data_IF_174201254437
#
_entry.id   IF_174201254437
#
_cell.length_a   1.000
_cell.length_b   1.000
_cell.length_c   1.000
_cell.angle_alpha   90.00
_cell.angle_beta   90.00
_cell.angle_gamma   90.00
#
_symmetry.space_group_name_H-M   'P 1'
#
loop_
_entity.id
_entity.type
_entity.pdbx_description
1 polymer ?
#
# COMPACT_ATOMS: atom_id res chain seq x y z
N UNK A 1 -0.34 11.16 -8.48
CA UNK A 1 -1.77 11.67 -8.19
C UNK A 1 -1.52 13.10 -8.57
N UNK A 2 -2.42 14.49 -9.02
CA UNK A 2 -3.00 15.48 -9.65
C UNK A 2 -2.64 16.64 -7.78
N UNK A 3 -2.91 15.73 -6.88
CA UNK A 3 -2.46 16.31 -5.47
C UNK A 3 -1.42 15.75 -5.11
N UNK A 4 -0.57 15.55 -5.55
CA UNK A 4 0.76 15.06 -4.48
C UNK A 4 0.59 14.04 -3.64
N UNK A 5 -0.71 12.80 -3.97
CA UNK A 5 -0.52 12.14 -2.67
C UNK A 5 -0.30 10.90 -3.89
N UNK A 6 0.56 9.45 -2.89
CA UNK A 6 0.81 8.11 -3.35
C UNK A 6 -0.39 7.66 -3.71
N UNK A 7 -0.48 7.07 -4.94
CA UNK A 7 -1.52 6.15 -5.18
C UNK A 7 -0.85 4.41 -5.58
N UNK A 8 0.16 4.65 -4.53
CA UNK A 8 0.44 3.32 -4.48
C UNK A 8 1.01 2.13 -2.92
N UNK A 9 0.33 1.22 -2.82
CA UNK A 9 0.75 0.75 -1.67
C UNK A 9 2.27 0.44 -1.35
N UNK A 10 2.70 0.36 -2.28
CA UNK A 10 3.90 -0.41 -2.37
C UNK A 10 4.98 1.25 -1.81
N UNK A 11 4.61 2.01 -2.19
CA UNK A 11 4.91 3.73 -1.80
C UNK A 11 5.41 3.61 -0.53
N UNK A 12 3.35 3.49 0.12
CA UNK A 12 3.39 3.49 1.44
C UNK A 12 4.00 2.52 2.42
N UNK A 13 4.21 1.45 2.18
CA UNK A 13 5.30 0.44 2.58
C UNK A 13 6.47 1.02 3.58
N UNK A 14 7.45 1.84 2.00
CA UNK A 14 8.59 2.33 2.09
C UNK A 14 8.78 3.57 3.17
N UNK A 15 7.44 4.58 3.12
CA UNK A 15 7.56 5.73 3.67
C UNK A 15 7.56 4.92 5.14
N UNK A 16 6.71 4.41 5.34
CA UNK A 16 6.33 3.51 6.60
C UNK A 16 8.44 2.87 7.62
N UNK A 17 8.83 2.21 6.51
CA UNK A 17 9.66 1.59 6.65
C UNK A 17 10.91 2.75 7.14
N UNK A 18 10.71 3.26 5.98
CA UNK A 18 12.04 4.68 6.50
C UNK A 18 11.60 5.48 7.49
N UNK A 19 10.62 6.00 7.80
CA UNK A 19 9.82 6.48 9.56
C UNK A 19 10.41 5.52 10.60
N UNK A 20 10.04 4.36 10.23
CA UNK A 20 10.34 3.23 11.48
C UNK A 20 11.64 3.41 11.99
N UNK A 21 12.68 3.46 11.00
CA UNK A 21 13.98 3.61 10.86
C UNK A 21 14.50 4.64 11.42
N UNK A 22 13.44 6.20 11.69
CA UNK A 22 13.91 7.40 11.54
C UNK A 22 14.94 7.97 10.18
N UNK A 23 14.86 7.47 9.18
CA UNK A 23 15.63 7.67 8.12
C UNK A 23 14.98 9.03 7.56
N UNK A 24 15.44 10.17 7.16
CA UNK A 24 14.99 11.27 6.90
C UNK A 24 14.60 11.01 5.28
N UNK A 25 13.82 11.45 4.59
CA UNK A 25 13.93 11.13 3.21
C UNK A 25 13.08 12.43 2.16
N UNK A 26 13.46 12.24 0.73
CA UNK A 26 13.10 13.28 -0.06
C UNK A 26 11.99 12.44 -1.00
N UNK A 27 10.64 12.94 -0.83
CA UNK A 27 9.39 12.16 -1.70
C UNK A 27 10.01 13.19 -3.02
N UNK A 28 9.97 12.19 -4.32
CA UNK A 28 10.34 12.77 -5.19
C UNK A 28 8.54 12.27 -6.13
N UNK A 29 7.80 13.03 -6.45
CA UNK A 29 6.48 12.28 -7.00
C UNK A 29 6.89 12.25 -8.73
N UNK A 30 6.02 10.97 -8.78
CA UNK A 30 6.43 10.43 -10.36
C UNK A 30 4.56 10.71 -10.73
N UNK A 31 4.11 10.62 -11.78
CA UNK A 31 3.27 9.41 -12.51
C UNK A 31 3.48 8.57 -13.23
N UNK A 32 2.44 7.92 -13.72
CA UNK A 32 2.38 6.37 -14.36
C UNK A 32 3.41 6.69 -15.37
N UNK A 33 2.97 7.58 -16.29
CA UNK A 33 4.32 8.03 -17.64
C UNK A 33 5.36 8.22 -17.62
N UNK A 34 5.57 8.63 -16.16
CA UNK A 34 7.01 9.21 -15.84
C UNK A 34 7.92 8.09 -15.15
N UNK A 35 7.70 7.58 -14.99
CA UNK A 35 8.58 6.14 -14.40
C UNK A 35 9.09 5.58 -15.12
N UNK A 36 9.26 4.99 -16.60
CA UNK A 36 10.08 5.14 -17.66
C UNK A 36 11.59 5.90 -17.79
N UNK A 37 11.33 7.26 -17.43
CA UNK A 37 12.06 8.23 -17.56
C UNK A 37 13.21 8.32 -16.34
N UNK A 38 13.04 7.97 -15.27
CA UNK A 38 13.76 8.02 -14.37
C UNK A 38 15.12 6.32 -14.55
N UNK A 39 15.95 6.82 -14.20
CA UNK A 39 16.54 6.40 -14.00
C UNK A 39 17.02 4.98 -15.36
N UNK A 40 17.21 6.23 -16.47
CA UNK A 40 17.50 5.59 -18.07
C UNK A 40 16.39 4.42 -18.47
N UNK A 41 15.35 4.45 -17.62
CA UNK A 41 14.11 3.20 -17.90
C UNK A 41 14.43 2.07 -17.10
N UNK A 42 15.50 2.12 -15.99
CA UNK A 42 15.78 1.07 -15.39
C UNK A 42 14.57 0.00 -14.81
N UNK A 43 13.85 1.22 -14.26
CA UNK A 43 12.81 0.50 -13.16
C UNK A 43 11.46 0.98 -14.43
N UNK A 44 10.79 -0.12 -13.68
CA UNK A 44 9.45 0.16 -14.20
C UNK A 44 7.99 0.20 -13.15
N UNK A 45 8.24 0.25 -12.05
CA UNK A 45 7.57 0.29 -10.67
C UNK A 45 7.96 1.46 -9.99
N UNK A 46 7.18 1.91 -8.65
CA UNK A 46 7.63 2.25 -7.71
C UNK A 46 7.27 1.51 -6.76
N UNK A 47 8.00 1.94 -5.28
CA UNK A 47 8.86 2.40 -5.04
C UNK A 47 10.09 2.15 -5.83
N UNK A 48 10.73 3.54 -5.71
CA UNK A 48 12.12 3.49 -6.11
C UNK A 48 12.70 4.47 -5.06
N UNK A 49 14.22 3.23 -4.46
CA UNK A 49 14.55 4.37 -3.58
C UNK A 49 16.26 4.56 -4.61
N UNK A 50 16.64 6.03 -4.04
CA UNK A 50 18.36 6.45 -4.11
C UNK A 50 19.00 6.52 -2.60
N UNK A 51 19.90 6.01 -2.76
CA UNK A 51 20.67 6.21 -1.52
C UNK A 51 22.17 5.91 -2.13
N UNK A 52 23.36 6.94 -2.11
CA UNK A 52 24.28 7.02 -2.36
C UNK A 52 24.11 6.61 -3.97
N UNK A 53 25.20 5.66 -4.40
CA UNK A 53 25.47 5.26 -5.79
C UNK A 53 23.91 3.83 -5.53
N UNK A 54 23.47 3.84 -5.13
CA UNK A 54 22.43 2.54 -4.66
C UNK A 54 21.14 3.00 -5.49
N UNK A 55 20.49 2.60 -6.29
CA UNK A 55 19.23 3.17 -7.03
C UNK A 55 18.54 1.84 -7.08
N UNK A 56 17.32 1.45 -6.33
CA UNK A 56 16.86 -0.28 -6.30
C UNK A 56 15.20 0.09 -6.27
N UNK A 57 14.40 -0.84 -6.72
CA UNK A 57 12.85 -0.65 -6.92
C UNK A 57 12.70 -2.53 -5.79
N UNK A 58 11.34 -2.51 -5.73
CA UNK A 58 10.76 -3.61 -5.28
C UNK A 58 10.64 -3.35 -3.86
N UNK A 59 9.51 -3.27 -3.35
CA UNK A 59 9.11 -3.06 -2.00
C UNK A 59 9.73 -3.58 -1.10
N UNK A 60 9.97 -5.11 -1.39
CA UNK A 60 10.39 -6.18 -0.70
C UNK A 60 12.16 -6.10 -0.08
N UNK A 61 12.91 -5.89 -1.43
CA UNK A 61 14.17 -5.96 -1.63
C UNK A 61 14.85 -4.52 -1.13
N UNK A 62 13.81 -3.92 -0.98
CA UNK A 62 13.94 -2.28 -0.16
C UNK A 62 14.07 -2.21 1.32
N UNK A 63 13.08 -3.00 1.73
CA UNK A 63 12.94 -3.45 3.40
C UNK A 63 13.91 -3.80 3.69
N UNK A 64 14.54 -4.98 3.21
CA UNK A 64 16.13 -6.27 3.29
C UNK A 64 16.66 -5.03 3.47
N UNK A 65 17.11 -4.06 2.11
CA UNK A 65 18.01 -3.38 2.25
C UNK A 65 18.59 -2.64 3.67
N UNK A 66 17.38 -2.22 3.74
CA UNK A 66 17.37 -1.12 4.75
C UNK A 66 17.19 -1.50 6.00
N UNK A 67 17.61 -2.88 6.15
CA UNK A 67 17.86 -3.38 7.99
C UNK A 67 19.34 -3.82 7.36
N UNK A 68 19.95 -4.18 6.29
CA UNK A 68 21.19 -4.50 6.27
C UNK A 68 22.18 -3.07 6.70
N UNK A 69 21.67 -1.85 6.39
CA UNK A 69 22.08 -0.92 5.91
C UNK A 69 21.88 -0.18 6.90
N UNK A 70 20.92 -0.43 7.64
CA UNK A 70 20.60 0.50 9.18
C UNK A 70 19.75 -0.50 10.42
N UNK A 71 20.29 -0.98 11.04
CA UNK A 71 19.68 -2.50 11.75
C UNK A 71 19.13 -2.19 13.14
N UNK A 72 19.03 -0.97 13.30
CA UNK A 72 18.34 -0.45 14.66
C UNK A 72 17.59 0.69 13.93
N UNK A 73 15.84 0.80 14.28
CA UNK A 73 15.12 -0.49 14.72
C UNK A 73 15.31 -1.14 13.84
N UNK A 74 15.04 -2.68 14.26
CA UNK A 74 14.62 -3.34 13.27
C UNK A 74 13.28 -3.60 12.22
N UNK A 75 13.12 -3.80 10.82
CA UNK A 75 12.53 -4.30 10.53
C UNK A 75 11.77 -5.71 10.72
N UNK A 76 12.54 -6.46 10.71
CA UNK A 76 12.68 -7.86 11.26
C UNK A 76 13.37 -8.09 12.22
N UNK A 77 13.00 -9.02 13.66
CA UNK A 77 13.44 -9.30 14.36
C UNK A 77 14.05 -9.88 14.62
N UNK A 78 14.64 -10.97 13.37
CA UNK A 78 15.19 -11.87 13.06
C UNK A 78 14.79 -12.82 11.85
N UNK A 79 15.57 -13.82 11.51
CA UNK A 79 15.17 -15.11 10.15
C UNK A 79 13.65 -15.45 10.16
N UNK A 80 13.56 -15.50 11.12
CA UNK A 80 11.92 -16.64 11.49
C UNK A 80 10.94 -15.07 11.59
N UNK A 81 10.99 -14.33 12.09
CA UNK A 81 9.94 -13.36 11.75
C UNK A 81 10.60 -12.80 10.37
N UNK A 82 11.20 -13.07 9.69
CA UNK A 82 11.06 -12.27 8.18
C UNK A 82 10.19 -13.50 7.28
N UNK A 83 10.77 -14.38 7.49
CA UNK A 83 9.88 -15.17 6.88
C UNK A 83 8.35 -15.31 7.12
N UNK A 84 8.02 -15.28 8.36
CA UNK A 84 6.56 -14.71 8.94
C UNK A 84 6.10 -13.56 7.91
N UNK A 85 6.90 -12.82 8.46
CA UNK A 85 6.00 -11.38 7.44
C UNK A 85 6.64 -11.74 5.98
N UNK A 86 7.11 -12.26 5.24
CA UNK A 86 7.18 -12.88 3.73
C UNK A 86 6.15 -13.61 3.26
N UNK A 87 5.41 -14.73 4.30
CA UNK A 87 4.57 -15.36 3.62
C UNK A 87 3.14 -14.19 4.02
N UNK A 88 3.22 -13.53 4.94
CA UNK A 88 2.30 -12.42 5.68
C UNK A 88 2.07 -12.12 3.89
N UNK A 89 3.34 -11.39 3.19
CA UNK A 89 3.08 -10.73 1.95
C UNK A 89 2.60 -11.22 1.30
N UNK A 90 3.23 -12.67 0.92
CA UNK A 90 2.78 -13.36 -0.23
C UNK A 90 1.08 -13.51 -0.19
N UNK A 91 0.59 -13.98 1.15
CA UNK A 91 -0.81 -13.75 1.14
C UNK A 91 -1.72 -12.67 1.22
N UNK A 92 -1.52 -11.54 2.01
CA UNK A 92 -1.87 -10.11 1.57
C UNK A 92 -1.95 -9.76 0.03
N UNK A 93 -0.84 -10.17 -0.46
CA UNK A 93 -1.10 -9.65 -2.15
C UNK A 93 -1.81 -10.24 -2.78
N UNK A 94 -1.60 -11.34 -2.91
CA UNK A 94 -2.39 -12.29 -2.91
C UNK A 94 -4.21 -12.33 -3.10
N UNK A 95 -4.22 -12.58 -2.19
CA UNK A 95 -5.88 -12.64 -1.83
C UNK A 95 -6.52 -11.38 -0.98
N UNK A 96 -5.75 -10.21 -0.52
CA UNK A 96 -6.76 -8.79 -0.71
C UNK A 96 -6.33 -8.05 -1.12
N UNK A 97 -4.88 -7.74 -1.38
CA UNK A 97 -4.51 -6.64 -2.46
C UNK A 97 -5.03 -6.63 -3.98
N UNK A 98 -5.13 -7.56 -4.26
CA UNK A 98 -5.43 -8.26 -5.56
C UNK A 98 -7.04 -7.78 -5.49
N UNK A 99 -8.12 -7.97 -4.78
CA UNK A 99 -9.11 -7.59 -4.35
C UNK A 99 -9.66 -6.53 -4.32
N UNK A 100 -8.74 -5.44 -3.49
CA UNK A 100 -8.77 -4.35 -3.12
C UNK A 100 -8.41 -3.23 -4.62
N UNK A 101 -7.69 -3.71 -5.09
CA UNK A 101 -6.96 -3.48 -6.70
C UNK A 101 -8.68 -3.22 -7.87
N UNK A 102 -8.89 -4.53 -7.56
CA UNK A 102 -10.35 -4.44 -8.18
C UNK A 102 -11.72 -3.76 -8.04
N UNK A 103 -11.34 -3.87 -6.37
CA UNK A 103 -12.43 -2.36 -6.28
C UNK A 103 -12.70 -1.39 -6.22
N UNK A 104 -10.99 -0.83 -6.56
CA UNK A 104 -11.04 0.48 -6.54
C UNK A 104 -9.86 1.02 -8.14
N UNK A 105 -9.89 0.22 -8.92
CA UNK A 105 -9.45 0.51 -9.67
C UNK A 105 -9.58 2.00 -10.70
N UNK A 106 -10.77 1.87 -10.81
CA UNK A 106 -11.31 3.19 -11.57
C UNK A 106 -11.05 4.40 -10.81
N UNK A 107 -11.39 3.81 -9.53
CA UNK A 107 -11.12 5.39 -8.45
C UNK A 107 -9.52 5.75 -9.11
N UNK A 108 -8.83 5.08 -8.77
CA UNK A 108 -7.37 5.58 -9.42
C UNK A 108 -7.33 5.95 -10.17
N UNK A 109 -7.93 5.38 -11.47
CA UNK A 109 -8.15 6.03 -13.00
C UNK A 109 -8.19 7.63 -12.57
N UNK A 110 -10.02 7.96 -11.79
CA UNK A 110 -10.33 9.04 -12.09
C UNK A 110 -9.44 9.88 -11.11
N UNK A 111 -8.54 9.84 -10.06
CA UNK A 111 -7.23 10.43 -9.51
C UNK A 111 -6.09 10.62 -9.87
N UNK A 112 -6.02 10.14 -11.01
CA UNK A 112 -4.59 9.95 -11.76
C UNK A 112 -4.62 11.24 -12.50
N UNK A 113 -3.50 11.69 -13.06
CA UNK A 113 -3.53 13.17 -13.65
C UNK A 113 -3.71 12.95 -15.05
N UNK A 114 -4.21 14.14 -15.28
CA UNK A 114 -5.06 13.88 -16.95
C UNK A 114 -4.34 13.03 -17.81
N UNK A 115 -2.69 13.25 -18.07
CA UNK A 115 -1.75 13.02 -19.69
C UNK A 115 -1.58 11.31 -18.48
N UNK A 116 -1.98 10.63 -17.73
CA UNK A 116 -1.57 10.15 -17.22
C UNK A 116 -2.68 8.65 -17.47
N UNK A 117 -4.00 9.30 -17.35
CA UNK A 117 -5.12 8.44 -17.66
C UNK A 117 -5.00 7.40 -18.44
N UNK A 118 -4.92 7.92 -19.93
CA UNK A 118 -4.52 6.91 -21.22
C UNK A 118 -4.10 5.81 -21.03
N UNK A 119 -2.62 5.78 -20.46
CA UNK A 119 -1.72 5.00 -20.07
C UNK A 119 -1.87 4.23 -19.20
N UNK A 120 -2.27 4.90 -18.20
CA UNK A 120 -3.35 3.66 -16.65
C UNK A 120 -4.06 2.79 -17.53
N UNK A 121 -5.12 3.61 -17.97
CA UNK A 121 -6.44 2.52 -18.49
C UNK A 121 -6.05 1.50 -19.36
N UNK A 122 -5.08 1.90 -20.54
CA UNK A 122 -4.88 0.58 -21.37
C UNK A 122 -4.08 -0.12 -20.79
N UNK A 123 -2.94 -0.47 -19.81
CA UNK A 123 -2.33 -1.02 -19.22
C UNK A 123 -3.04 -2.01 -17.98
N UNK A 124 -4.16 -1.46 -17.61
CA UNK A 124 -5.12 -2.22 -16.28
C UNK A 124 -6.06 -3.02 -17.14
N UNK A 125 -6.86 -2.31 -18.05
CA UNK A 125 -7.83 -3.12 -18.83
C UNK A 125 -6.74 -4.52 -19.73
N UNK A 126 -5.48 -4.39 -19.86
CA UNK A 126 -4.69 -5.41 -20.40
C UNK A 126 -4.40 -6.46 -19.18
N UNK A 127 -4.47 -6.26 -17.92
CA UNK A 127 -4.50 -7.31 -16.92
C UNK A 127 -5.91 -7.74 -16.98
N UNK A 128 -7.22 -6.92 -17.06
CA UNK A 128 -8.73 -7.84 -16.96
C UNK A 128 -8.82 -8.52 -18.39
N UNK A 129 -7.67 -8.52 -18.96
CA UNK A 129 -8.05 -9.70 -20.45
C UNK A 129 -9.16 -8.35 -20.87
N UNK A 130 -8.59 -7.54 -20.98
CA UNK A 130 -9.75 -6.67 -21.90
C UNK A 130 -10.71 -5.90 -21.56
N UNK A 131 -11.18 -6.42 -20.22
CA UNK A 131 -12.30 -5.85 -19.58
C UNK A 131 -12.27 -4.49 -19.16
N UNK A 132 -12.92 -3.73 -19.26
CA UNK A 132 -13.17 -2.19 -19.34
C UNK A 132 -13.31 -1.93 -18.06
N UNK A 133 -12.74 -0.52 -16.91
CA UNK A 133 -12.04 -0.42 -15.89
C UNK A 133 -13.82 -0.69 -15.63
N UNK A 134 -14.43 0.26 -15.93
CA UNK A 134 -16.17 0.99 -15.50
C UNK A 134 -16.87 -0.99 -14.97
N UNK A 135 -16.72 -2.02 -16.16
CA UNK A 135 -16.96 -3.10 -15.99
C UNK A 135 -16.50 -3.81 -14.82
N UNK A 136 -14.97 -3.87 -14.78
CA UNK A 136 -14.91 -4.66 -13.90
C UNK A 136 -14.99 -4.40 -12.33
N UNK A 137 -15.69 -2.94 -12.50
CA UNK A 137 -15.47 -2.24 -10.78
C UNK A 137 -17.62 -2.59 -10.92
N UNK A 138 -18.20 -2.95 -11.83
CA UNK A 138 -19.54 -2.39 -12.03
C UNK A 138 -20.25 -3.21 -10.75
N UNK A 139 -19.90 -4.46 -10.58
CA UNK A 139 -20.21 -5.10 -8.96
C UNK A 139 -19.67 -4.59 -7.57
N UNK A 140 -18.85 -4.02 -8.06
CA UNK A 140 -18.09 -3.39 -6.60
C UNK A 140 -18.83 -3.42 -4.90
N UNK A 141 -19.89 -2.66 -5.35
CA UNK A 141 -20.86 -2.86 -4.04
C UNK A 141 -21.00 -4.42 -3.74
N UNK A 142 -21.80 -5.04 -4.30
CA UNK A 142 -22.17 -6.86 -4.12
C UNK A 142 -20.86 -7.46 -3.93
N UNK A 143 -19.44 -6.82 -4.26
CA UNK A 143 -18.47 -7.82 -4.40
C UNK A 143 -17.73 -7.28 -2.88
N UNK A 144 -17.89 -6.00 -1.93
CA UNK A 144 -17.00 -5.74 -0.88
C UNK A 144 -17.56 -6.61 0.35
N UNK A 145 -18.60 -7.32 0.58
CA UNK A 145 -19.19 -8.15 1.63
C UNK A 145 -17.47 -9.60 1.55
N UNK A 146 -17.22 -9.50 0.89
CA UNK A 146 -16.22 -10.63 0.13
C UNK A 146 -14.85 -10.44 0.37
N UNK A 147 -14.72 -9.19 0.16
CA UNK A 147 -13.29 -8.08 0.53
C UNK A 147 -13.45 -8.37 1.65
N UNK A 148 -14.30 -8.29 2.68
CA UNK A 148 -14.43 -7.68 3.67
C UNK A 148 -13.80 -8.81 4.85
N UNK A 149 -15.03 -9.84 3.78
CA UNK A 149 -15.09 -11.03 4.69
C UNK A 149 -13.09 -11.80 4.94
N UNK A 150 -12.42 -11.91 3.56
CA UNK A 150 -11.37 -11.75 3.32
C UNK A 150 -10.08 -11.19 4.82
N UNK A 151 -10.89 -10.34 4.80
CA UNK A 151 -10.03 -9.48 5.97
C UNK A 151 -9.94 -10.13 7.71
N UNK A 152 -10.78 -11.22 7.67
CA UNK A 152 -10.77 -12.18 9.00
C UNK A 152 -9.35 -12.90 9.66
N UNK A 153 -8.57 -12.68 8.79
CA UNK A 153 -7.63 -13.38 9.21
C UNK A 153 -6.74 -11.91 10.26
N UNK A 154 -6.74 -11.19 9.68
CA UNK A 154 -6.39 -9.80 10.54
C UNK A 154 -7.28 -9.39 11.77
N UNK A 155 -8.70 -9.85 11.75
CA UNK A 155 -9.37 -9.30 12.83
C UNK A 155 -9.00 -9.93 13.68
N UNK A 156 -8.89 -11.63 13.45
CA UNK A 156 -8.64 -12.26 14.50
C UNK A 156 -7.58 -12.41 15.17
N UNK A 157 -5.95 -11.74 14.32
CA UNK A 157 -4.48 -11.55 14.94
C UNK A 157 -5.12 -10.22 15.44
N UNK A 158 -5.41 -9.46 15.04
CA UNK A 158 -5.52 -7.78 16.37
C UNK A 158 -6.95 -8.40 17.52
N UNK A 159 -7.46 -8.94 17.03
CA UNK A 159 -8.19 -9.29 18.65
C UNK A 159 -7.71 -9.57 19.66
N UNK A 160 -6.29 -9.71 19.50
CA UNK A 160 -5.25 -10.41 20.43
C UNK A 160 -3.97 -9.62 20.76
N UNK A 161 -3.38 -8.79 19.58
CA UNK A 161 -2.27 -8.28 19.57
C UNK A 161 -3.03 -6.33 19.38
N UNK A 162 -1.74 -5.83 19.40
CA UNK A 162 -2.48 -3.89 19.23
C UNK A 162 -1.04 -4.02 17.98
N UNK A 163 -0.90 -4.58 17.05
CA UNK A 163 -0.15 -4.99 15.33
C UNK A 163 0.37 -6.12 15.05
N UNK A 164 0.41 -6.45 13.36
CA UNK A 164 0.85 -7.72 13.51
C UNK A 164 2.06 -8.13 13.52
N UNK A 165 2.87 -7.34 14.01
CA UNK A 165 4.26 -7.77 14.71
C UNK A 165 3.59 -7.90 16.04
N UNK A 166 2.80 -7.82 16.86
CA UNK A 166 2.54 -7.91 18.52
C UNK A 166 2.29 -6.76 19.20
N UNK A 167 3.31 -6.76 20.21
CA UNK A 167 3.20 -5.31 21.22
C UNK A 167 3.53 -4.24 19.75
N UNK A 168 4.60 -4.43 19.19
CA UNK A 168 4.85 -3.02 18.35
C UNK A 168 4.67 -3.37 16.71
N UNK A 169 4.31 -2.14 15.91
CA UNK A 169 4.90 -2.78 14.88
C UNK A 169 5.57 -3.59 13.79
N UNK A 170 5.44 -4.14 12.77
CA UNK A 170 6.75 -4.50 12.02
C UNK A 170 6.81 -4.35 10.66
N UNK A 171 7.30 -4.75 9.74
CA UNK A 171 6.81 -4.76 8.14
C UNK A 171 5.96 -5.41 7.64
N UNK A 172 4.95 -6.63 8.44
CA UNK A 172 3.81 -6.82 8.10
C UNK A 172 2.68 -5.51 8.25
N UNK A 173 2.75 -4.86 9.34
CA UNK A 173 2.07 -3.81 9.47
C UNK A 173 2.22 -3.17 8.79
N UNK A 174 3.07 -2.57 8.04
CA UNK A 174 3.20 -1.09 6.63
C UNK A 174 2.91 -2.09 5.36
N UNK A 175 2.81 -3.19 5.24
CA UNK A 175 2.06 -4.18 3.93
C UNK A 175 0.81 -4.02 4.05
N UNK A 176 0.58 -4.38 5.06
CA UNK A 176 -1.60 -3.81 5.26
C UNK A 176 -1.74 -2.75 5.15
N UNK A 177 -1.02 -1.74 6.34
CA UNK A 177 -1.67 -0.09 5.67
C UNK A 177 -1.12 0.27 5.17
N UNK A 178 -0.39 -0.03 3.89
CA UNK A 178 -0.14 0.34 2.88
C UNK A 178 -1.41 0.67 1.97
N UNK A 179 -2.07 -0.66 1.78
CA UNK A 179 -3.05 -0.66 1.20
C UNK A 179 -4.31 0.11 1.79
N UNK A 180 -4.46 0.28 2.82
CA UNK A 180 -5.56 0.77 3.66
C UNK A 180 -5.32 2.42 3.14
N UNK A 181 -4.25 3.21 3.52
CA UNK A 181 -3.98 4.08 3.00
C UNK A 181 -3.74 4.33 1.19
N UNK A 182 -3.37 3.57 0.49
CA UNK A 182 -3.97 3.43 -1.18
C UNK A 182 -5.16 4.18 -1.10
N UNK A 183 -6.16 2.61 -0.65
CA UNK A 183 -7.65 2.96 -0.55
C UNK A 183 -8.02 4.56 -0.61
N UNK A 184 -7.48 4.67 1.13
CA UNK A 184 -8.11 6.22 1.52
C UNK A 184 -7.69 7.23 0.61
N UNK A 185 -6.84 6.93 -0.07
CA UNK A 185 -6.23 8.02 -0.87
C UNK A 185 -7.07 8.09 -2.12
N UNK A 186 -7.60 7.19 -2.60
CA UNK A 186 -8.36 7.76 -4.08
C UNK A 186 -10.08 7.02 -3.84
N UNK A 187 -10.05 6.50 -2.73
CA UNK A 187 -11.67 5.73 -2.63
C UNK A 187 -13.29 6.52 -2.74
N UNK A 188 -14.26 6.65 -3.53
CA UNK A 188 -15.24 6.97 -3.69
C UNK A 188 -16.40 6.43 -3.27
N UNK A 189 -15.81 4.87 -2.28
CA UNK A 189 -17.00 3.62 -1.47
C UNK A 189 -16.29 3.46 -0.52
N UNK A 190 -16.55 3.47 0.89
CA UNK A 190 -15.69 3.44 2.44
C UNK A 190 -15.83 1.69 1.71
N UNK A 191 -14.32 1.46 2.07
CA UNK A 191 -14.14 -0.04 2.39
C UNK A 191 -14.47 -0.94 3.47
N UNK A 192 -14.47 -0.47 4.27
CA UNK A 192 -14.83 -1.16 5.97
C UNK A 192 -16.28 -0.74 6.47
N UNK A 193 -16.89 -1.43 7.41
CA UNK A 193 -17.90 -1.05 7.87
C UNK A 193 -17.73 -0.35 8.78
N UNK A 194 -19.10 0.38 9.13
CA UNK A 194 -18.78 1.46 10.31
C UNK A 194 -18.50 1.00 11.82
N UNK A 195 -18.58 -0.08 12.22
CA UNK A 195 -18.19 -0.63 13.34
C UNK A 195 -17.29 -1.57 13.20
N UNK A 196 -16.33 -1.97 11.82
CA UNK A 196 -15.39 -3.02 11.55
C UNK A 196 -13.94 -2.55 12.80
N UNK A 197 -14.01 -3.45 13.80
CA UNK A 197 -12.57 -4.20 14.49
C UNK A 197 -11.32 -3.91 14.13
N UNK A 198 -11.09 -3.48 12.85
CA UNK A 198 -9.80 -2.68 12.35
C UNK A 198 -9.41 -1.24 12.09
N UNK A 199 -10.97 -0.62 12.70
CA UNK A 199 -10.77 0.92 12.96
C UNK A 199 -9.51 1.12 13.98
N UNK A 200 -9.35 0.29 15.14
CA UNK A 200 -8.56 0.88 15.89
C UNK A 200 -7.14 0.47 16.17
N UNK A 201 -7.07 -0.42 15.08
CA UNK A 201 -5.43 -0.94 14.50
C UNK A 201 -5.42 0.26 13.29
N UNK A 202 -6.19 0.54 12.30
CA UNK A 202 -5.99 1.21 11.48
C UNK A 202 -5.25 3.00 12.28
N UNK A 203 -6.31 3.33 13.09
CA UNK A 203 -6.30 4.89 13.63
C UNK A 203 -4.91 4.21 14.24
N UNK A 204 -4.05 3.31 15.00
CA UNK A 204 -3.19 3.66 15.89
C UNK A 204 -2.35 3.47 14.55
N UNK A 205 -2.05 2.64 13.53
CA UNK A 205 -1.01 2.72 12.52
C UNK A 205 -1.26 3.75 11.70
N UNK A 206 -2.00 4.91 11.31
CA UNK A 206 -2.00 6.23 10.71
C UNK A 206 -1.21 7.34 11.78
N UNK A 207 -1.46 6.75 13.38
CA UNK A 207 -0.60 7.76 14.22
C UNK A 207 0.65 7.51 14.02
N UNK A 208 1.15 6.76 13.75
CA UNK A 208 2.82 6.08 13.95
C UNK A 208 3.56 7.53 13.12
N UNK A 209 4.61 7.39 13.65
CA UNK A 209 5.75 9.04 13.07
C UNK A 209 5.12 9.72 13.18
N UNK A 210 4.19 10.70 14.59
CA UNK A 210 3.88 11.88 13.56
C UNK A 210 3.11 11.92 13.10
N UNK A 211 2.20 10.99 12.69
CA UNK A 211 0.84 10.54 12.11
C UNK A 211 0.88 10.38 10.60
N UNK A 212 2.04 9.90 10.02
CA UNK A 212 2.36 9.85 8.76
C UNK A 212 1.54 9.15 7.78
N UNK A 213 0.18 8.64 7.99
CA UNK A 213 -0.76 8.04 7.66
C UNK A 213 -2.05 9.38 7.30
N UNK A 214 -1.85 10.63 8.38
CA UNK A 214 -2.92 11.41 8.36
C UNK A 214 -2.70 12.42 7.51
N UNK A 215 -3.43 12.38 6.72
CA UNK A 215 -3.73 13.41 5.45
C UNK A 215 -5.04 14.22 5.60
N UNK A 216 -5.53 15.05 5.46
CA UNK A 216 -6.78 15.63 5.42
C UNK A 216 -7.40 15.77 4.30
N UNK A 217 -6.48 15.66 3.49
CA UNK A 217 -7.54 14.97 2.18
C UNK A 217 -7.81 13.30 1.42
N UNK A 218 -6.92 12.27 2.98
CA UNK A 218 -7.62 11.22 2.62
C UNK A 218 -9.32 11.20 2.56
N UNK A 219 -10.04 9.91 2.22
CA UNK A 219 -10.96 9.42 1.93
C UNK A 219 -11.37 8.62 3.22
N UNK A 220 -12.88 8.70 3.74
CA UNK A 220 -13.51 7.88 4.79
C UNK A 220 -13.39 6.17 3.92
N UNK A 221 -12.05 5.64 5.29
CA UNK A 221 -12.37 3.96 4.57
C UNK A 221 -13.95 3.08 5.28
N UNK A 222 -14.19 4.18 6.08
CA UNK A 222 -15.59 3.40 6.91
C UNK A 222 -16.72 4.44 6.52
N UNK A 223 -17.83 3.56 6.47
CA UNK A 223 -19.36 3.71 6.29
C UNK A 223 -19.68 4.52 7.63
#
# INVERSE_FOLDING_TARGET
MENGRSSSPFVWRIRYALAHKGIPFQSVPVGFTDIANFFAGRFKTVPIIEHGDTAMAESWDIAEYLDRAFPAPALFSGPAEQAMVRLTDAWFNARILRKMFRAYVLDVHDAARPQDRAYFRQSREAMFNGTTLEAATSDRTAYLPALREALMPLRTHLSRFAFLGGSTPNYADYIALGAFLWVASVATLPLLAHDDTLRAWIDRGFDLYGGIGRDARMKPLFE
#
